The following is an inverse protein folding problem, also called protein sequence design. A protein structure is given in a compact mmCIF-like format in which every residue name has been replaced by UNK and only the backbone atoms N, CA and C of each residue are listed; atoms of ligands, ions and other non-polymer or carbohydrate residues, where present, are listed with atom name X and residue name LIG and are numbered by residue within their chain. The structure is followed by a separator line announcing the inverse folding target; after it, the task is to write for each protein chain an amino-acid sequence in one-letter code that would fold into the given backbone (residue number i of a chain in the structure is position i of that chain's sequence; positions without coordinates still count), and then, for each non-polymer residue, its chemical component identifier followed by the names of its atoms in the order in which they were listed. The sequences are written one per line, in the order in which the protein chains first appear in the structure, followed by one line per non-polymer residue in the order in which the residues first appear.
data_IF_589746441985
#
_entry.id   IF_589746441985
#
_cell.length_a   1.000
_cell.length_b   1.000
_cell.length_c   1.000
_cell.angle_alpha   90.00
_cell.angle_beta   90.00
_cell.angle_gamma   90.00
#
_symmetry.space_group_name_H-M   'P 1'
#
loop_
_entity.id
_entity.type
_entity.pdbx_description
1 polymer ?
#
# COMPACT_ATOMS: atom_id res chain seq x y z
N UNK A 1 18.27 10.84 -10.90
CA UNK A 1 18.41 9.22 -11.12
C UNK A 1 19.48 8.80 -10.13
N UNK A 2 20.69 9.37 -10.34
CA UNK A 2 21.61 8.31 -9.01
C UNK A 2 21.25 8.00 -7.69
N UNK A 3 19.96 8.66 -7.42
CA UNK A 3 20.13 8.03 -6.10
C UNK A 3 18.96 6.69 -5.98
N UNK A 4 18.24 7.14 -7.12
CA UNK A 4 17.31 5.42 -7.69
C UNK A 4 17.99 4.11 -7.70
N UNK A 5 19.19 4.60 -8.57
CA UNK A 5 20.23 3.90 -9.00
C UNK A 5 20.81 2.96 -7.48
N UNK A 6 21.47 4.14 -6.78
CA UNK A 6 21.89 3.58 -5.60
C UNK A 6 20.66 2.61 -4.73
N UNK A 7 19.40 2.91 -4.67
CA UNK A 7 18.69 2.19 -4.60
C UNK A 7 18.21 0.92 -4.91
N UNK A 8 18.22 1.16 -6.25
CA UNK A 8 18.23 -0.70 -7.28
C UNK A 8 19.14 -1.42 -6.48
N UNK A 9 20.31 -0.74 -6.62
CA UNK A 9 21.49 -1.65 -6.77
C UNK A 9 21.52 -2.58 -4.72
N UNK A 10 21.02 -1.16 -3.91
CA UNK A 10 20.76 -1.56 -1.91
C UNK A 10 20.13 -2.00 -2.12
N UNK A 11 18.99 -2.56 -2.24
CA UNK A 11 18.23 -3.19 -2.30
C UNK A 11 18.00 -4.30 -1.24
N UNK A 12 19.40 -5.26 -1.50
CA UNK A 12 19.68 -6.37 -0.41
C UNK A 12 20.03 -6.43 0.60
N UNK A 13 20.37 -4.79 0.94
CA UNK A 13 21.44 -4.67 2.14
C UNK A 13 20.57 -4.30 3.54
N UNK A 14 19.71 -4.40 3.48
CA UNK A 14 18.59 -3.66 4.55
C UNK A 14 18.49 -2.39 4.94
N UNK A 15 19.19 -1.60 4.21
CA UNK A 15 19.60 -0.05 4.85
C UNK A 15 18.43 0.48 4.64
N UNK A 16 17.74 0.46 5.94
CA UNK A 16 16.72 0.89 6.59
C UNK A 16 16.49 2.63 5.97
N UNK A 17 17.57 3.77 6.10
CA UNK A 17 17.95 5.17 6.14
C UNK A 17 17.28 4.84 4.19
N UNK A 18 18.07 3.88 3.95
CA UNK A 18 17.73 4.55 2.28
C UNK A 18 16.47 4.05 1.75
N UNK A 19 15.86 3.23 2.60
CA UNK A 19 14.52 2.75 2.22
C UNK A 19 13.78 3.77 2.40
N UNK A 20 13.30 4.62 4.16
CA UNK A 20 12.76 5.21 4.15
C UNK A 20 13.18 6.38 3.11
N UNK A 21 14.11 7.41 2.71
CA UNK A 21 14.14 8.06 1.41
C UNK A 21 13.98 7.71 0.23
N UNK A 22 13.46 5.88 -0.18
CA UNK A 22 13.03 5.92 -1.27
C UNK A 22 11.18 6.36 -1.21
N UNK A 23 10.79 5.65 0.10
CA UNK A 23 9.76 5.93 0.93
C UNK A 23 9.06 7.24 0.70
N UNK A 24 9.89 8.37 0.70
CA UNK A 24 9.87 9.77 0.91
C UNK A 24 9.77 9.97 -0.63
N UNK A 25 10.75 9.74 -1.49
CA UNK A 25 11.12 10.42 -2.90
C UNK A 25 9.59 9.80 -3.96
N UNK A 26 9.09 7.88 -3.30
CA UNK A 26 8.38 7.90 -4.10
C UNK A 26 6.84 8.45 -3.84
N UNK A 27 6.78 9.01 -2.63
CA UNK A 27 5.15 9.15 -2.02
C UNK A 27 4.65 10.40 -2.90
N UNK A 28 3.78 10.13 -3.56
CA UNK A 28 2.64 10.89 -4.58
C UNK A 28 2.65 12.34 -4.09
N UNK A 29 1.90 12.36 -2.76
CA UNK A 29 1.59 13.24 -2.11
C UNK A 29 2.40 14.14 -0.97
N UNK A 30 4.11 14.21 -1.52
CA UNK A 30 4.94 14.62 -0.91
C UNK A 30 5.04 15.90 -1.63
N UNK A 31 5.55 16.92 -0.98
CA UNK A 31 5.61 18.77 -1.13
C UNK A 31 6.47 18.84 -2.67
N UNK A 32 7.16 18.18 -3.14
CA UNK A 32 8.41 17.83 -4.48
C UNK A 32 6.86 17.57 -5.49
N UNK A 33 6.08 16.82 -5.50
CA UNK A 33 5.45 15.68 -6.51
C UNK A 33 4.28 17.07 -6.30
N UNK A 34 4.03 17.43 -5.61
CA UNK A 34 2.38 18.56 -5.53
C UNK A 34 3.07 19.83 -6.21
N UNK A 35 3.95 20.32 -5.83
CA UNK A 35 4.84 21.16 -6.75
C UNK A 35 5.19 21.11 -8.53
N UNK A 36 5.49 19.69 -8.52
CA UNK A 36 5.68 19.29 -10.17
C UNK A 36 4.58 18.78 -10.59
N UNK A 37 3.00 18.94 -10.07
CA UNK A 37 2.43 17.94 -10.35
C UNK A 37 1.85 17.67 -11.91
N UNK A 38 2.16 19.02 -12.90
CA UNK A 38 1.79 18.53 -14.16
C UNK A 38 2.67 18.53 -15.29
N UNK A 39 4.04 18.25 -14.21
CA UNK A 39 5.69 17.93 -15.23
C UNK A 39 4.97 16.27 -15.73
N UNK A 40 5.17 16.38 -17.63
CA UNK A 40 4.88 15.37 -17.66
C UNK A 40 6.25 14.16 -18.20
N UNK A 41 6.17 13.32 -17.79
CA UNK A 41 7.12 12.25 -17.88
C UNK A 41 7.95 11.92 -19.44
N UNK A 42 9.02 11.52 -19.04
CA UNK A 42 10.28 11.75 -20.47
C UNK A 42 10.58 10.45 -20.57
N UNK A 43 9.69 9.56 -20.16
CA UNK A 43 10.40 7.84 -20.29
C UNK A 43 9.87 7.05 -21.49
N UNK A 44 8.77 8.02 -22.25
CA UNK A 44 8.22 7.36 -23.48
C UNK A 44 8.99 7.67 -24.26
N UNK A 45 10.17 8.96 -24.61
CA UNK A 45 10.31 9.45 -25.26
C UNK A 45 11.92 9.34 -25.53
N UNK A 46 12.41 7.95 -24.88
CA UNK A 46 13.44 7.11 -24.75
C UNK A 46 13.67 5.92 -24.72
N UNK A 47 13.05 5.07 -24.60
CA UNK A 47 12.63 3.82 -24.18
C UNK A 47 11.21 3.17 -24.78
N UNK A 48 11.59 2.31 -26.12
CA UNK A 48 10.58 1.67 -26.78
C UNK A 48 9.97 0.70 -25.85
N UNK A 49 10.45 -0.18 -24.53
CA UNK A 49 9.93 -1.18 -23.33
C UNK A 49 8.50 -0.60 -22.95
N UNK A 50 7.91 -1.91 -22.91
CA UNK A 50 6.50 -1.92 -21.61
C UNK A 50 6.99 -0.84 -20.25
N UNK A 51 6.29 0.13 -20.22
CA UNK A 51 6.69 1.28 -18.94
C UNK A 51 6.43 0.40 -17.62
N UNK A 52 6.66 0.57 -16.23
CA UNK A 52 6.68 -0.23 -15.07
C UNK A 52 5.84 0.93 -14.74
N UNK A 53 5.97 2.21 -15.34
CA UNK A 53 4.84 2.96 -14.43
C UNK A 53 4.18 4.33 -15.69
N UNK A 54 2.95 4.35 -15.56
CA UNK A 54 2.58 5.83 -16.32
C UNK A 54 1.44 6.38 -15.82
N UNK A 55 0.85 7.40 -16.47
CA UNK A 55 -0.43 8.27 -15.58
C UNK A 55 -1.06 7.61 -16.45
N UNK A 56 -1.96 6.96 -15.78
CA UNK A 56 -3.50 6.02 -15.51
C UNK A 56 -4.64 6.54 -16.41
N UNK A 57 -4.79 8.16 -15.48
CA UNK A 57 -5.58 8.53 -16.48
C UNK A 57 -5.61 10.08 -16.64
N UNK A 58 -6.44 10.65 -17.22
CA UNK A 58 -6.47 12.24 -17.46
C UNK A 58 -6.72 13.29 -16.58
N UNK A 59 -7.62 12.43 -15.09
CA UNK A 59 -7.63 12.93 -14.21
C UNK A 59 -7.02 12.89 -13.38
N UNK A 60 -5.92 11.92 -13.27
CA UNK A 60 -4.62 12.11 -12.34
C UNK A 60 -3.38 13.33 -12.60
N UNK A 61 -2.87 13.78 -11.80
CA UNK A 61 -2.28 14.57 -11.75
C UNK A 61 -0.61 13.96 -12.51
N UNK A 62 -0.19 14.50 -13.75
CA UNK A 62 0.72 13.45 -14.21
C UNK A 62 1.77 13.12 -13.40
N UNK A 63 2.58 14.02 -12.50
CA UNK A 63 3.20 13.83 -11.34
C UNK A 63 4.23 12.82 -12.34
N UNK A 64 5.22 13.44 -13.70
CA UNK A 64 5.80 12.56 -14.43
C UNK A 64 7.03 12.23 -13.78
N UNK A 65 8.35 12.77 -13.22
CA UNK A 65 9.20 12.93 -12.09
C UNK A 65 9.24 11.34 -11.47
N UNK A 66 7.71 11.51 -10.57
CA UNK A 66 7.32 9.75 -9.78
C UNK A 66 7.71 8.82 -11.23
N UNK A 67 7.06 9.06 -12.07
CA UNK A 67 6.64 8.16 -13.38
C UNK A 67 8.13 7.54 -14.03
N UNK A 68 8.99 8.55 -13.83
CA UNK A 68 10.38 8.38 -14.58
C UNK A 68 10.99 7.96 -13.25
N UNK A 69 11.35 8.24 -12.02
CA UNK A 69 11.47 7.76 -10.88
C UNK A 69 11.39 6.05 -10.74
N UNK A 70 9.70 5.59 -11.01
CA UNK A 70 9.82 4.16 -11.01
C UNK A 70 9.59 3.54 -11.93
N UNK A 71 10.19 3.93 -13.03
CA UNK A 71 10.23 3.70 -14.20
C UNK A 71 12.18 2.82 -14.49
N UNK A 72 12.22 3.91 -13.98
CA UNK A 72 14.56 4.40 -13.44
C UNK A 72 14.65 2.98 -12.83
N UNK A 73 13.79 2.63 -11.65
CA UNK A 73 14.12 1.59 -10.85
C UNK A 73 13.73 0.11 -11.67
N UNK A 74 12.56 0.00 -11.92
CA UNK A 74 12.41 -1.10 -12.98
C UNK A 74 13.18 -1.45 -14.00
N UNK A 75 13.94 -0.59 -14.54
CA UNK A 75 14.97 -0.53 -15.57
C UNK A 75 16.27 -1.32 -15.31
N UNK A 76 16.52 -1.29 -13.65
CA UNK A 76 17.52 -1.50 -13.15
C UNK A 76 17.45 -3.11 -12.65
N UNK A 77 16.29 -3.52 -12.68
CA UNK A 77 16.09 -4.99 -11.98
C UNK A 77 15.54 -5.09 -10.82
N UNK A 78 14.86 -3.46 -10.28
CA UNK A 78 14.76 -3.12 -9.00
C UNK A 78 13.47 -3.77 -8.38
N UNK A 79 12.36 -4.42 -9.25
CA UNK A 79 11.17 -5.06 -8.58
C UNK A 79 11.72 -6.42 -8.78
N UNK A 80 12.19 -6.95 -9.82
CA UNK A 80 12.77 -8.80 -9.57
C UNK A 80 13.55 -9.15 -8.28
N UNK A 81 14.30 -7.53 -7.52
CA UNK A 81 15.20 -7.45 -7.03
C UNK A 81 13.98 -7.67 -5.68
N UNK A 82 13.20 -6.82 -5.31
CA UNK A 82 11.78 -6.77 -4.88
C UNK A 82 11.33 -8.58 -4.62
N UNK A 83 10.76 -9.15 -5.24
CA UNK A 83 9.63 -9.76 -5.70
C UNK A 83 11.08 -11.01 -4.72
N UNK A 84 12.03 -11.29 -5.57
CA UNK A 84 13.28 -12.04 -4.84
C UNK A 84 12.79 -12.17 -3.00
N UNK A 85 13.32 -11.03 -2.29
CA UNK A 85 13.55 -10.73 -1.10
C UNK A 85 12.26 -11.61 -0.41
N UNK A 86 11.10 -11.49 -1.01
CA UNK A 86 9.76 -12.40 -0.46
C UNK A 86 9.55 -13.60 -0.73
N UNK A 87 10.15 -14.11 -1.92
CA UNK A 87 9.88 -15.04 -2.46
C UNK A 87 11.24 -16.13 -2.24
N UNK A 88 12.48 -15.35 -1.72
CA UNK A 88 13.67 -16.43 -1.70
C UNK A 88 13.72 -16.93 -0.16
N UNK A 89 13.36 -18.73 -0.27
CA UNK A 89 13.68 -19.47 1.43
C UNK A 89 15.12 -18.63 2.10
N UNK A 90 15.84 -18.08 1.47
CA UNK A 90 17.51 -18.37 1.30
C UNK A 90 17.58 -16.82 2.26
N UNK A 91 16.40 -15.57 2.24
CA UNK A 91 16.54 -14.65 2.76
C UNK A 91 15.71 -14.47 4.19
N UNK A 92 16.53 -14.08 5.19
CA UNK A 92 15.30 -13.83 6.65
C UNK A 92 14.84 -12.54 6.09
N UNK A 93 13.33 -12.55 6.12
CA UNK A 93 12.46 -11.62 6.18
C UNK A 93 11.99 -11.42 7.75
N UNK A 94 12.22 -10.28 7.79
CA UNK A 94 11.41 -9.32 8.96
C UNK A 94 10.25 -8.10 8.78
N UNK A 95 9.28 -8.22 10.01
CA UNK A 95 8.52 -7.34 10.04
C UNK A 95 8.87 -6.00 9.18
N UNK A 96 10.18 -5.33 10.33
CA UNK A 96 10.72 -4.13 9.48
C UNK A 96 11.03 -4.34 7.97
N UNK A 97 11.62 -5.48 7.66
CA UNK A 97 11.96 -5.49 6.43
C UNK A 97 10.97 -5.50 5.05
N UNK A 98 9.13 -5.87 6.10
CA UNK A 98 8.25 -5.98 4.84
C UNK A 98 8.00 -4.67 4.73
N UNK A 99 7.52 -3.77 5.86
CA UNK A 99 7.22 -2.35 5.93
C UNK A 99 7.95 -1.86 5.14
N UNK A 100 9.71 -1.96 4.95
CA UNK A 100 10.30 -0.52 4.28
C UNK A 100 10.38 -1.06 2.78
N UNK A 101 10.18 -2.58 2.29
CA UNK A 101 9.98 -2.88 1.06
C UNK A 101 8.92 -2.23 0.04
N UNK A 102 7.86 -2.48 0.93
CA UNK A 102 6.39 -2.36 0.71
C UNK A 102 6.15 -0.71 0.60
N UNK A 103 6.19 -0.06 1.59
CA UNK A 103 5.88 1.50 1.52
C UNK A 103 5.82 1.91 1.10
N UNK A 104 7.27 2.06 -0.23
CA UNK A 104 6.97 3.11 -1.22
C UNK A 104 6.53 3.00 -2.13
N UNK A 105 5.98 1.27 -2.44
CA UNK A 105 4.93 1.07 -3.74
C UNK A 105 3.69 1.19 -3.51
N UNK A 106 3.13 0.96 -2.08
CA UNK A 106 2.00 1.23 -1.53
C UNK A 106 1.58 2.72 -1.44
N UNK A 107 2.68 3.61 -1.32
CA UNK A 107 2.01 4.61 -1.72
C UNK A 107 2.16 4.97 -2.58
N UNK A 108 2.95 5.30 -4.08
CA UNK A 108 3.01 5.19 -5.09
C UNK A 108 1.94 4.22 -6.26
N UNK A 109 1.36 3.15 -5.46
CA UNK A 109 0.24 2.84 -6.63
C UNK A 109 -0.21 2.60 -7.62
N UNK A 110 -0.94 4.02 -7.56
CA UNK A 110 -1.58 4.61 -8.40
C UNK A 110 -1.17 5.21 -10.01
N UNK A 111 0.20 4.94 -10.17
CA UNK A 111 1.34 5.30 -10.88
C UNK A 111 1.66 3.79 -11.56
N UNK A 112 1.73 2.67 -10.84
CA UNK A 112 2.49 1.50 -11.96
C UNK A 112 1.35 1.07 -12.51
N UNK A 113 1.92 0.62 -13.47
CA UNK A 113 1.27 -0.03 -14.78
C UNK A 113 0.70 -1.84 -14.38
N UNK A 114 -0.60 -1.57 -14.09
CA UNK A 114 -1.19 -3.47 -14.49
C UNK A 114 -0.34 -4.54 -14.21
N UNK A 115 0.66 -4.51 -15.49
CA UNK A 115 1.26 -5.50 -15.70
C UNK A 115 2.56 -5.53 -14.88
N UNK A 116 2.67 -4.58 -14.25
CA UNK A 116 3.82 -4.69 -13.31
C UNK A 116 3.27 -4.94 -12.04
N UNK A 117 1.99 -4.56 -11.24
CA UNK A 117 1.84 -4.81 -10.22
C UNK A 117 1.07 -6.41 -10.51
N UNK A 118 1.04 -7.34 -11.64
CA UNK A 118 0.57 -8.19 -11.81
C UNK A 118 1.97 -9.37 -11.84
N UNK A 119 2.82 -8.90 -12.40
CA UNK A 119 4.23 -9.43 -12.25
C UNK A 119 4.92 -9.41 -11.35
N UNK A 120 5.13 -8.81 -10.64
CA UNK A 120 6.11 -8.16 -9.25
C UNK A 120 5.53 -8.46 -7.89
N UNK A 121 3.96 -7.91 -7.90
CA UNK A 121 3.47 -7.75 -6.46
C UNK A 121 2.36 -8.90 -6.46
N UNK A 122 1.75 -9.57 -7.59
CA UNK A 122 0.45 -10.60 -6.69
C UNK A 122 1.37 -11.80 -6.22
N UNK A 123 2.39 -12.16 -6.57
CA UNK A 123 3.47 -13.44 -5.16
C UNK A 123 3.15 -12.41 -4.07
N UNK A 124 3.50 -11.09 -3.56
CA UNK A 124 3.92 -10.70 -2.64
C UNK A 124 2.18 -10.30 -1.69
N UNK A 125 1.04 -10.03 -3.06
CA UNK A 125 0.02 -9.85 -2.18
C UNK A 125 -0.47 -11.02 -1.38
N UNK A 126 -0.10 -12.13 -2.06
CA UNK A 126 -0.46 -13.88 -1.79
C UNK A 126 0.47 -14.08 -0.51
N UNK A 127 2.18 -13.84 -0.48
CA UNK A 127 2.63 -14.11 0.76
C UNK A 127 2.85 -13.83 1.95
N UNK A 128 2.28 -12.28 1.83
CA UNK A 128 2.57 -11.05 3.38
C UNK A 128 1.42 -11.33 4.11
N UNK A 129 0.35 -11.92 3.97
CA UNK A 129 -0.61 -12.39 4.58
C UNK A 129 -0.72 -13.61 5.51
N UNK A 130 0.50 -15.00 4.61
CA UNK A 130 0.34 -16.00 5.00
C UNK A 130 1.91 -15.93 6.11
N UNK A 131 2.17 -15.04 6.07
CA UNK A 131 3.85 -14.62 6.92
C UNK A 131 2.97 -14.02 7.96
N UNK A 132 2.18 -12.80 7.71
CA UNK A 132 1.65 -11.85 9.03
C UNK A 132 0.60 -13.03 10.20
N UNK A 133 0.12 -13.86 9.61
CA UNK A 133 -0.63 -14.91 9.84
C UNK A 133 0.42 -15.87 11.06
N UNK A 134 1.46 -16.21 10.70
CA UNK A 134 2.53 -17.21 11.09
C UNK A 134 2.89 -16.49 12.25
N UNK A 135 3.07 -15.00 12.46
CA UNK A 135 4.44 -14.06 13.82
C UNK A 135 3.33 -15.12 15.08
N UNK A 136 4.39 -15.90 15.57
CA UNK A 136 3.96 -15.87 17.13
C UNK A 136 3.87 -15.03 17.89
N UNK A 137 3.34 -15.14 19.00
CA UNK A 137 2.61 -14.09 19.91
C UNK A 137 3.48 -13.21 20.53
N UNK A 138 5.46 -13.92 20.43
CA UNK A 138 6.34 -12.99 20.74
C UNK A 138 6.62 -12.26 19.99
N UNK A 139 6.61 -12.60 18.98
CA UNK A 139 7.38 -11.26 17.29
C UNK A 139 6.24 -10.74 17.19
N UNK A 140 4.92 -11.10 17.40
CA UNK A 140 3.70 -9.79 17.63
C UNK A 140 4.02 -8.66 18.37
N UNK A 141 4.09 -9.34 19.60
CA UNK A 141 4.52 -8.79 21.01
C UNK A 141 5.86 -7.53 20.73
N UNK A 142 6.59 -7.91 20.05
CA UNK A 142 7.94 -7.16 19.48
C UNK A 142 7.78 -6.07 18.64
N UNK A 143 6.74 -6.57 17.89
CA UNK A 143 6.29 -5.30 16.69
C UNK A 143 5.40 -4.18 17.03
N UNK A 144 4.58 -4.71 18.58
CA UNK A 144 3.44 -3.70 18.70
C UNK A 144 4.25 -3.29 19.72
N UNK A 145 5.22 -3.20 21.09
CA UNK A 145 5.63 -2.56 21.66
C UNK A 145 5.78 -1.25 21.88
N UNK A 146 5.71 -0.58 20.74
CA UNK A 146 5.87 1.09 20.66
C UNK A 146 4.35 1.36 19.55
N UNK A 147 3.96 2.80 20.44
CA UNK A 147 2.39 3.17 20.05
C UNK A 147 2.77 3.50 18.50
N UNK A 148 3.77 4.26 17.89
CA UNK A 148 3.69 4.33 16.78
C UNK A 148 3.76 2.90 15.64
N UNK A 149 4.37 2.02 16.29
CA UNK A 149 4.42 0.74 15.62
C UNK A 149 2.72 -0.35 15.62
N UNK A 150 2.27 -0.08 16.22
CA UNK A 150 0.78 -0.54 16.21
C UNK A 150 -0.02 -0.16 14.74
N UNK A 151 0.30 1.34 14.12
CA UNK A 151 0.03 1.51 13.21
C UNK A 151 0.84 1.20 11.56
N UNK A 152 1.81 0.28 12.56
CA UNK A 152 2.64 -0.30 11.26
C UNK A 152 2.04 -1.30 10.55
N UNK A 153 1.28 -3.00 10.83
CA UNK A 153 0.87 -3.62 10.73
C UNK A 153 -0.55 -3.32 10.13
N UNK A 154 -0.97 -2.44 10.43
CA UNK A 154 -2.24 -1.80 9.58
C UNK A 154 -1.88 -1.04 8.50
N UNK A 155 -0.66 -0.42 8.50
CA UNK A 155 -0.07 0.41 6.87
C UNK A 155 0.20 -0.74 6.29
N UNK A 156 1.45 -1.95 6.26
CA UNK A 156 1.54 -2.96 5.79
C UNK A 156 0.21 -3.35 4.85
N UNK A 157 -0.85 -3.92 5.60
CA UNK A 157 -2.14 -4.38 5.09
C UNK A 157 -3.00 -3.08 4.05
N UNK A 158 -2.78 -2.04 4.52
CA UNK A 158 -3.29 -1.08 3.73
C UNK A 158 -2.60 -0.72 2.65
N UNK A 159 -1.16 -0.78 2.82
CA UNK A 159 -0.58 -1.21 1.20
C UNK A 159 -0.72 -2.02 0.43
N UNK A 160 -0.80 -3.45 1.00
CA UNK A 160 -1.17 -4.67 0.10
C UNK A 160 -2.54 -4.25 -0.58
N UNK A 161 -3.68 -3.91 -0.11
CA UNK A 161 -4.69 -3.32 -0.60
C UNK A 161 -5.06 -2.62 -1.47
N UNK A 162 -3.97 -1.08 -1.59
CA UNK A 162 -3.96 -0.24 -2.18
C UNK A 162 -3.19 -1.49 -3.84
N UNK A 163 -2.09 -2.06 -3.99
CA UNK A 163 -1.76 -2.71 -4.68
C UNK A 163 -2.54 -3.98 -5.30
N UNK A 164 -3.26 -4.48 -4.31
CA UNK A 164 -4.29 -5.88 -4.89
C UNK A 164 -5.93 -4.89 -5.70
N UNK A 165 -6.16 -3.60 -4.99
CA UNK A 165 -6.96 -3.25 -5.78
C UNK A 165 -7.01 -3.12 -7.08
N UNK A 166 -6.01 -3.31 -8.22
CA UNK A 166 -5.06 -2.90 -9.10
C UNK A 166 -4.89 -4.18 -9.96
N UNK A 167 -5.40 -5.70 -9.28
CA UNK A 167 -5.20 -6.78 -9.80
C UNK A 167 -6.42 -7.16 -10.83
N UNK A 168 -7.04 -8.09 -11.45
CA UNK A 168 -8.14 -8.18 -12.04
C UNK A 168 -9.04 -8.95 -11.16
N UNK A 169 -8.75 -10.16 -9.94
CA UNK A 169 -9.33 -10.87 -9.05
C UNK A 169 -9.25 -9.95 -7.72
N UNK A 170 -9.20 -8.40 -7.96
CA UNK A 170 -9.16 -7.51 -6.52
C UNK A 170 -10.08 -7.59 -5.79
N UNK A 171 -11.17 -8.27 -5.96
CA UNK A 171 -12.81 -8.17 -4.77
C UNK A 171 -12.28 -9.43 -3.57
N UNK A 172 -11.51 -10.65 -4.47
CA UNK A 172 -11.16 -11.81 -3.62
C UNK A 172 -10.59 -11.46 -2.70
N UNK A 173 -8.98 -10.70 -3.33
CA UNK A 173 -7.67 -10.50 -2.83
C UNK A 173 -8.21 -8.98 -1.84
N UNK A 174 -9.16 -8.29 -1.95
CA UNK A 174 -8.82 -6.90 -0.98
C UNK A 174 -9.93 -7.51 0.21
N UNK A 175 -10.96 -8.45 -0.22
CA UNK A 175 -11.77 -9.16 1.17
C UNK A 175 -11.15 -10.23 2.14
N UNK A 176 -9.93 -11.03 1.21
CA UNK A 176 -8.90 -11.59 2.38
C UNK A 176 -8.43 -10.44 3.32
N UNK A 177 -7.67 -9.68 2.53
CA UNK A 177 -6.91 -8.46 3.34
C UNK A 177 -7.98 -7.49 4.64
N UNK A 178 -8.92 -7.49 4.47
CA UNK A 178 -9.87 -6.75 4.96
C UNK A 178 -10.24 -8.18 6.48
N UNK A 179 -10.19 -9.22 6.03
CA UNK A 179 -10.26 -10.31 6.59
C UNK A 179 -8.89 -10.20 8.04
N UNK A 180 -8.17 -10.17 7.59
CA UNK A 180 -6.34 -10.37 7.93
C UNK A 180 -6.58 -9.33 8.84
N UNK A 181 -6.78 -8.28 8.68
CA UNK A 181 -6.84 -6.67 9.13
C UNK A 181 -7.61 -6.51 10.57
N UNK A 182 -8.47 -7.48 10.60
CA UNK A 182 -10.13 -8.12 11.84
C UNK A 182 -9.04 -8.65 12.57
N UNK A 183 -8.35 -9.98 12.00
CA UNK A 183 -7.64 -10.21 12.92
C UNK A 183 -6.44 -10.37 13.36
N UNK A 184 -5.63 -9.08 12.89
CA UNK A 184 -4.65 -8.80 13.38
C UNK A 184 -4.64 -7.29 14.35
N UNK A 185 -6.17 -6.83 14.42
CA UNK A 185 -6.45 -5.77 15.45
C UNK A 185 -7.12 -6.88 16.92
N UNK A 186 -7.84 -7.72 16.62
CA UNK A 186 -8.30 -8.72 17.46
C UNK A 186 -7.13 -9.16 18.25
N UNK A 187 -6.02 -9.40 17.80
CA UNK A 187 -4.14 -9.91 18.30
C UNK A 187 -3.70 -8.97 18.99
N UNK A 188 -3.87 -7.22 18.44
CA UNK A 188 -3.80 -6.29 19.29
C UNK A 188 -4.78 -6.34 20.47
N UNK A 189 -6.09 -6.03 20.49
CA UNK A 189 -6.67 -6.40 21.74
C UNK A 189 -6.45 -7.17 22.65
N UNK A 190 -6.10 -8.54 22.18
CA UNK A 190 -5.70 -9.91 23.15
C UNK A 190 -4.53 -9.48 24.10
N UNK A 191 -3.39 -8.54 23.29
CA UNK A 191 -2.34 -8.65 23.91
C UNK A 191 -2.49 -7.49 25.39
N UNK A 192 -1.90 -8.22 26.22
CA UNK A 192 -1.86 -7.73 27.80
C UNK A 192 -1.38 -6.30 27.85
N UNK A 193 -1.63 -5.28 26.96
CA UNK A 193 -1.30 -3.40 27.44
C UNK A 193 -2.58 -3.06 27.24
N UNK A 194 -3.01 -2.38 28.34
CA UNK A 194 -4.03 -1.28 28.19
C UNK A 194 -3.66 -0.11 27.22
N UNK A 195 -3.10 -0.06 26.89
CA UNK A 195 -2.73 0.85 25.58
C UNK A 195 -2.89 0.71 24.38
N UNK A 196 -2.24 -1.03 23.86
CA UNK A 196 -2.96 -1.63 22.88
C UNK A 196 -4.48 -2.06 22.93
N UNK A 197 -4.75 -2.44 24.05
CA UNK A 197 -6.92 -2.58 23.49
C UNK A 197 -7.55 -0.84 23.68
N UNK A 198 -6.83 0.18 23.86
CA UNK A 198 -7.31 1.48 23.76
C UNK A 198 -6.86 1.74 22.17
N UNK A 199 -5.87 1.44 21.55
CA UNK A 199 -5.59 1.83 20.01
C UNK A 199 -6.36 0.83 18.95
N UNK A 200 -6.79 -0.38 19.95
CA UNK A 200 -7.72 -1.43 18.21
C UNK A 200 -9.30 -1.12 19.11
N UNK A 201 -9.50 -0.19 19.74
CA UNK A 201 -10.72 -0.02 19.83
C UNK A 201 -10.92 1.38 18.94
N UNK A 202 -10.27 2.43 19.04
CA UNK A 202 -9.88 3.49 18.12
C UNK A 202 -10.28 3.32 16.83
N UNK A 203 -9.31 2.02 16.33
CA UNK A 203 -9.19 1.77 15.15
C UNK A 203 -10.80 0.97 14.22
N UNK A 204 -11.74 0.57 15.47
CA UNK A 204 -12.97 0.16 15.62
C UNK A 204 -13.75 1.00 14.59
N UNK A 205 -14.06 1.88 16.02
CA UNK A 205 -14.89 3.22 15.43
C UNK A 205 -14.34 3.78 14.52
N UNK A 206 -13.11 3.82 13.82
CA UNK A 206 -12.64 4.22 12.52
C UNK A 206 -13.12 3.53 11.52
N UNK A 207 -13.49 2.31 11.57
CA UNK A 207 -14.29 1.21 10.67
C UNK A 207 -15.28 1.03 10.70
N UNK A 208 -16.16 2.00 11.89
CA UNK A 208 -17.79 1.61 11.69
C UNK A 208 -18.51 2.04 10.75
N UNK A 209 -17.98 3.69 10.35
CA UNK A 209 -18.38 3.98 9.10
C UNK A 209 -18.72 3.11 7.84
N UNK A 210 -17.53 2.44 7.20
CA UNK A 210 -17.16 1.53 6.54
C UNK A 210 -18.08 0.40 6.56
N UNK A 211 -18.50 -0.14 7.67
CA UNK A 211 -19.47 -1.44 7.78
C UNK A 211 -20.85 -1.09 7.77
N UNK A 212 -21.41 0.31 7.97
CA UNK A 212 -23.11 0.30 7.85
C UNK A 212 -23.51 0.80 6.43
N UNK A 213 -24.50 -0.41 6.01
CA UNK A 213 -24.72 -0.31 4.76
C UNK A 213 -26.36 0.94 4.85
N UNK A 214 -26.40 1.41 5.63
CA UNK A 214 -27.61 2.08 6.50
C UNK A 214 -27.56 3.69 6.47
N UNK A 215 -27.15 3.97 5.41
CA UNK A 215 -27.28 5.07 4.43
C UNK A 215 -27.45 5.39 3.31
N UNK A 216 -27.96 4.43 2.74
CA UNK A 216 -28.64 4.80 0.73
C UNK A 216 -29.94 4.10 0.47
N UNK A 217 -30.31 5.01 1.79
CA UNK A 217 -32.49 4.70 1.63
C UNK A 217 -33.00 5.67 2.42
N UNK A 218 -32.74 6.92 2.59
CA UNK A 218 -33.51 7.97 3.34
C UNK A 218 -33.24 9.67 2.87
N UNK A 219 -32.79 9.50 1.33
CA UNK A 219 -32.92 10.42 0.79
C UNK A 219 -33.63 9.99 -1.03
N UNK A 220 -34.96 9.56 -0.69
CA UNK A 220 -36.04 9.72 -1.48
C UNK A 220 -36.93 10.10 -0.94
N UNK A 221 -37.28 11.47 -0.82
CA UNK A 221 -38.60 12.34 -0.31
C UNK A 221 -39.42 12.05 -1.44
N UNK A 222 -40.71 11.14 -1.24
CA UNK A 222 -41.72 11.50 -1.79
C UNK A 222 -42.14 12.71 -2.04
N UNK A 223 -42.47 13.21 -2.90
CA UNK A 223 -43.65 14.29 -3.45
C UNK A 223 -45.00 14.06 -2.37
N UNK A 224 -45.32 14.39 -1.35
CA UNK A 224 -46.48 14.59 -1.41
C UNK A 224 -47.51 15.92 -1.17
N UNK A 225 -47.42 15.86 -2.22
CA UNK A 225 -48.70 17.11 -3.02
C UNK A 225 -49.59 16.62 -4.09
N UNK A 226 -50.40 15.73 -3.50
CA UNK A 226 -51.82 15.45 -4.19
C UNK A 226 -52.61 15.64 -2.87
N UNK A 227 -53.99 16.20 -2.70
CA UNK A 227 -54.80 17.25 -3.40
C UNK A 227 -55.76 18.02 -2.60
N UNK A 228 -56.55 18.49 -3.05
CA UNK A 228 -58.19 19.25 -2.99
C UNK A 228 -58.33 20.32 -2.50
N UNK A 229 -58.70 21.13 -3.34
CA UNK A 229 -59.52 22.88 -2.97
C UNK A 229 -61.42 22.36 -3.13
N UNK A 230 -61.92 22.91 -2.67
CA UNK A 230 -62.63 23.76 -3.34
C UNK A 230 -61.94 25.20 -2.57
#
# INVERSE_FOLDING_TARGET
MLFIQLCAFKIDDDCFPLLDVLSFVMNPTGRYHQANHNRTSLYHLKNDSEPFAATMEYRFPQRGWLVDFINKFGELGGFDKILNRFTSSETKLTISVVIALLKPWGLCYEYLTQSTIEKYFARIIEFVPLFLNQLTENDFKVEVKTESKNDSLSAVIKWLRHLASRLPDSDRACRDLDELRLKMILRLLQTNSFSGKMNALNEVHKLLPSLTPIHRSTLSRPDDNEGLTP
#
